data_IF_537423000512
#
_entry.id   IF_537423000512
#
_cell.length_a   1.000
_cell.length_b   1.000
_cell.length_c   1.000
_cell.angle_alpha   90.00
_cell.angle_beta   90.00
_cell.angle_gamma   90.00
#
_symmetry.space_group_name_H-M   'P 1'
#
loop_
_entity.id
_entity.type
_entity.pdbx_description
1 polymer ?
#
# COMPACT_ATOMS: atom_id res chain seq x y z
N UNK A 1 -52.36 15.14 -1.56
CA UNK A 1 -51.50 15.16 -2.56
C UNK A 1 -50.31 14.58 -1.79
N UNK A 2 -50.00 13.08 -1.93
CA UNK A 2 -48.81 12.82 -1.12
C UNK A 2 -47.73 13.16 -1.99
N UNK A 3 -46.69 13.99 -2.05
CA UNK A 3 -45.05 13.73 -2.33
C UNK A 3 -44.54 12.92 -1.99
N UNK A 4 -44.02 11.99 -3.08
CA UNK A 4 -42.85 10.86 -2.99
C UNK A 4 -41.73 11.83 -2.36
N UNK A 5 -40.62 11.62 -2.10
CA UNK A 5 -39.45 12.46 -1.60
C UNK A 5 -38.79 11.23 -1.87
N UNK A 6 -38.44 11.74 -3.51
CA UNK A 6 -37.14 10.43 -3.55
C UNK A 6 -35.81 10.81 -2.96
N UNK A 7 -35.24 9.96 -1.88
CA UNK A 7 -34.46 9.59 -1.30
C UNK A 7 -33.43 9.43 -2.60
N UNK A 8 -32.44 10.68 -3.30
CA UNK A 8 -31.61 10.63 -3.95
C UNK A 8 -30.33 9.21 -3.51
N UNK A 9 -30.32 8.37 -4.20
CA UNK A 9 -28.88 7.41 -3.91
C UNK A 9 -27.94 8.46 -4.29
N UNK A 10 -26.94 8.63 -2.95
CA UNK A 10 -25.78 9.03 -3.61
C UNK A 10 -24.76 7.71 -3.94
N UNK A 11 -24.23 8.02 -4.83
CA UNK A 11 -23.97 7.30 -5.87
C UNK A 11 -22.32 7.64 -5.29
N UNK A 12 -22.15 6.45 -3.86
CA UNK A 12 -21.12 6.49 -3.10
C UNK A 12 -19.66 5.95 -4.13
N UNK A 13 -18.92 6.81 -4.64
CA UNK A 13 -17.63 6.88 -5.64
C UNK A 13 -17.01 5.37 -4.80
N UNK A 14 -16.61 4.80 -6.38
CA UNK A 14 -16.04 3.58 -6.15
C UNK A 14 -14.49 3.95 -5.41
N UNK A 15 -14.49 3.07 -4.07
CA UNK A 15 -13.31 3.14 -3.46
C UNK A 15 -12.26 2.12 -4.62
N UNK A 16 -11.28 3.54 -4.67
CA UNK A 16 -10.48 3.44 -6.06
C UNK A 16 -9.09 2.68 -5.06
N UNK A 17 -8.92 1.71 -4.95
CA UNK A 17 -7.69 0.59 -4.05
C UNK A 17 -6.41 0.88 -4.49
N UNK A 18 -5.42 2.27 -3.82
CA UNK A 18 -4.46 2.67 -4.59
C UNK A 18 -2.95 1.10 -5.60
N UNK A 19 -3.07 0.30 -4.75
CA UNK A 19 -2.62 -0.71 -4.62
C UNK A 19 -2.77 -2.08 -4.56
N UNK A 20 -3.79 -2.78 -5.12
CA UNK A 20 -4.31 -3.71 -4.82
C UNK A 20 -3.45 -4.61 -4.35
N UNK A 21 -3.46 -5.45 -3.42
CA UNK A 21 -2.88 -6.61 -3.09
C UNK A 21 -1.33 -6.48 -2.85
N UNK A 22 -0.65 -5.15 -2.04
CA UNK A 22 0.48 -4.60 -1.65
C UNK A 22 0.42 -3.41 -0.63
N UNK A 23 1.74 -3.68 0.08
CA UNK A 23 1.53 -3.31 1.84
C UNK A 23 1.30 -1.63 0.91
N UNK A 24 2.17 -1.05 0.41
CA UNK A 24 2.16 0.48 0.10
C UNK A 24 2.04 0.51 -1.25
N UNK A 25 2.56 2.20 -1.13
CA UNK A 25 2.36 2.75 -2.57
C UNK A 25 3.78 3.93 -2.67
N UNK A 26 4.38 3.92 -3.45
CA UNK A 26 5.60 4.70 -4.04
C UNK A 26 5.01 6.11 -4.56
N UNK A 27 5.64 7.10 -4.14
CA UNK A 27 4.72 8.50 -5.41
C UNK A 27 6.19 9.52 -5.45
N UNK A 28 6.59 9.90 -6.15
CA UNK A 28 6.82 10.84 -6.93
C UNK A 28 5.84 11.93 -7.22
N UNK A 29 5.94 13.17 -6.44
CA UNK A 29 4.92 14.25 -6.90
C UNK A 29 5.19 15.17 -7.42
N UNK A 30 6.95 15.40 -7.77
CA UNK A 30 7.45 16.33 -8.58
C UNK A 30 7.85 17.49 -8.13
N UNK A 31 7.31 17.52 -6.50
CA UNK A 31 7.56 19.09 -6.54
C UNK A 31 8.94 18.59 -5.27
N UNK A 32 9.72 17.72 -5.67
CA UNK A 32 10.75 17.30 -4.94
C UNK A 32 10.47 16.56 -3.55
N UNK A 33 9.18 16.35 -3.03
CA UNK A 33 9.08 15.26 -2.28
C UNK A 33 8.64 14.14 -3.30
N UNK A 34 8.91 12.99 -2.04
CA UNK A 34 8.82 11.79 -1.92
C UNK A 34 7.99 10.96 -0.84
N UNK A 35 7.27 10.30 -1.21
CA UNK A 35 6.27 9.62 -0.26
C UNK A 35 5.95 7.98 -0.44
N UNK A 36 6.03 7.58 0.87
CA UNK A 36 5.35 5.72 0.88
C UNK A 36 3.85 5.91 1.42
N UNK A 37 3.12 5.54 0.89
CA UNK A 37 1.93 5.60 1.62
C UNK A 37 1.19 4.17 1.89
N UNK A 38 0.57 3.92 2.78
CA UNK A 38 -0.28 2.45 3.03
C UNK A 38 -1.20 2.81 2.65
N UNK A 39 -2.13 1.44 2.04
CA UNK A 39 -3.03 0.90 0.93
C UNK A 39 -4.16 2.09 1.54
N UNK A 40 -4.42 2.58 2.43
CA UNK A 40 -5.56 3.39 3.73
C UNK A 40 -4.78 5.36 2.93
N UNK A 41 -3.88 5.28 1.92
CA UNK A 41 -3.57 6.33 1.66
C UNK A 41 -3.08 7.43 2.67
N UNK A 42 -2.34 6.98 3.90
CA UNK A 42 -1.92 7.26 5.09
C UNK A 42 -0.56 7.82 4.49
N UNK A 43 0.29 8.70 4.75
CA UNK A 43 1.58 8.51 4.35
C UNK A 43 2.25 8.44 5.56
N UNK A 44 3.35 7.13 5.41
CA UNK A 44 4.55 6.32 6.05
C UNK A 44 5.78 7.29 6.09
N UNK A 45 6.02 7.38 5.12
CA UNK A 45 7.06 7.98 4.86
C UNK A 45 7.29 9.06 4.17
N UNK A 46 7.73 10.20 4.06
CA UNK A 46 7.99 11.67 3.13
C UNK A 46 9.33 12.13 3.02
N UNK A 47 9.80 12.32 1.89
CA UNK A 47 11.52 12.84 2.05
C UNK A 47 11.28 13.51 1.10
N UNK A 48 12.10 14.61 1.21
CA UNK A 48 12.49 16.11 -0.04
C UNK A 48 13.98 15.52 -0.18
N UNK A 49 14.56 15.15 -1.61
CA UNK A 49 15.80 14.53 -2.05
C UNK A 49 16.51 15.31 -3.53
N UNK A 50 17.23 15.84 -3.37
CA UNK A 50 17.75 16.74 -4.63
C UNK A 50 18.40 14.96 -5.38
N UNK A 51 18.61 13.86 -4.89
CA UNK A 51 18.60 12.96 -6.10
C UNK A 51 17.64 11.63 -5.22
N UNK A 52 17.19 10.73 -5.42
CA UNK A 52 15.81 9.93 -4.82
C UNK A 52 16.82 8.29 -4.44
N UNK A 53 17.88 8.33 -5.25
CA UNK A 53 18.81 7.07 -4.88
C UNK A 53 19.49 7.08 -4.26
N UNK A 54 20.13 8.62 -3.29
CA UNK A 54 20.55 8.29 -2.37
C UNK A 54 20.36 8.85 -1.15
N UNK A 55 18.91 8.50 -0.82
CA UNK A 55 17.98 8.99 0.12
C UNK A 55 17.74 7.61 0.38
N UNK A 56 17.97 7.51 2.08
CA UNK A 56 18.15 6.39 2.88
C UNK A 56 16.80 5.72 3.10
N UNK A 57 15.76 6.03 2.66
CA UNK A 57 14.54 5.43 2.51
C UNK A 57 14.08 4.78 1.16
N UNK A 58 15.29 4.49 0.29
CA UNK A 58 14.79 4.30 -0.77
C UNK A 58 15.74 3.29 -1.89
N UNK A 59 15.44 2.33 -2.72
CA UNK A 59 16.35 1.81 -3.42
C UNK A 59 15.93 2.15 -4.82
N UNK A 60 17.09 2.38 -5.44
CA UNK A 60 16.95 2.22 -7.21
C UNK A 60 17.51 1.34 -7.71
N UNK A 61 16.97 0.85 -8.77
CA UNK A 61 17.55 -0.53 -9.65
C UNK A 61 16.89 -0.32 -11.04
N UNK A 62 16.62 -0.06 -12.60
CA UNK A 62 18.06 0.75 -12.46
C UNK A 62 18.32 2.34 -11.94
N UNK A 63 19.29 2.38 -12.41
CA UNK A 63 19.93 4.25 -11.43
C UNK A 63 18.72 5.47 -11.98
N UNK A 64 18.13 5.91 -11.16
CA UNK A 64 16.66 6.86 -11.17
C UNK A 64 15.57 6.13 -11.10
N UNK A 65 15.19 4.96 -11.06
CA UNK A 65 14.15 4.22 -10.73
C UNK A 65 13.94 3.73 -9.15
N UNK A 66 12.73 4.27 -8.51
CA UNK A 66 12.54 3.37 -7.45
C UNK A 66 12.22 2.20 -7.37
N UNK A 67 12.86 1.26 -7.20
CA UNK A 67 12.50 -0.40 -7.10
C UNK A 67 12.57 -0.96 -5.54
N UNK A 68 12.99 -0.24 -4.57
CA UNK A 68 12.23 -0.48 -2.99
C UNK A 68 12.25 0.80 -2.21
N UNK A 69 11.66 0.49 -1.17
CA UNK A 69 11.20 1.55 -0.03
C UNK A 69 11.31 1.06 1.55
N UNK A 70 11.91 1.90 2.09
CA UNK A 70 12.32 1.23 3.72
C UNK A 70 11.01 2.33 4.37
N UNK A 71 10.21 1.17 5.43
CA UNK A 71 9.42 1.84 6.20
C UNK A 71 9.53 1.02 7.36
N UNK A 72 9.94 1.65 8.41
CA UNK A 72 10.20 0.73 9.93
C UNK A 72 11.32 0.56 9.88
N UNK A 73 12.37 0.46 9.15
CA UNK A 73 13.62 -0.25 9.19
C UNK A 73 13.67 -1.60 8.18
N UNK A 74 12.23 -1.54 7.42
CA UNK A 74 12.15 -2.99 6.97
C UNK A 74 12.02 -2.56 5.02
N UNK A 75 12.53 -3.08 4.26
CA UNK A 75 12.74 -3.39 2.92
C UNK A 75 11.51 -3.75 2.87
N UNK A 76 10.83 -2.93 1.50
CA UNK A 76 9.48 -3.39 0.45
C UNK A 76 10.09 -3.47 -0.95
N UNK A 77 9.94 -4.24 -1.38
CA UNK A 77 10.32 -4.12 -3.25
C UNK A 77 9.09 -3.65 -3.77
N UNK A 78 9.28 -3.17 -5.00
CA UNK A 78 8.36 -2.08 -5.87
C UNK A 78 8.33 -2.34 -7.06
N UNK A 79 6.84 -2.40 -7.79
CA UNK A 79 7.10 -2.86 -9.12
C UNK A 79 6.04 -1.84 -9.60
N UNK A 80 5.53 -1.48 -10.75
CA UNK A 80 4.84 -0.99 -11.64
C UNK A 80 3.63 -2.19 -11.94
N UNK A 81 2.38 -1.92 -11.70
CA UNK A 81 1.05 -2.70 -11.28
C UNK A 81 0.36 -1.69 -12.29
N UNK A 82 -0.99 -2.39 -13.00
CA UNK A 82 -1.59 -1.40 -14.16
C UNK A 82 -3.23 -1.52 -13.38
N UNK A 83 -2.93 -2.42 -12.04
CA UNK A 83 -4.45 -2.37 -11.58
C UNK A 83 -3.93 -0.86 -10.12
N UNK A 84 -3.32 -0.12 -10.36
CA UNK A 84 -3.18 0.71 -9.03
C UNK A 84 -4.35 1.91 -9.30
N UNK A 85 -5.03 2.14 -8.18
CA UNK A 85 -5.81 3.33 -8.11
C UNK A 85 -4.88 4.71 -7.92
N UNK A 86 -6.00 5.20 -7.09
CA UNK A 86 -5.54 6.65 -6.80
C UNK A 86 -6.00 7.12 -5.22
N UNK A 87 -5.12 7.81 -4.94
CA UNK A 87 -5.61 8.68 -3.74
C UNK A 87 -6.37 9.41 -3.57
N UNK A 88 -7.75 9.05 -3.67
CA UNK A 88 -8.80 9.99 -3.41
C UNK A 88 -10.08 10.17 -2.83
N UNK A 89 -10.94 10.98 -2.53
CA UNK A 89 -11.84 10.87 -1.25
C UNK A 89 -12.59 9.81 -1.18
N UNK A 90 -12.66 8.25 -2.42
CA UNK A 90 -13.52 7.36 -2.25
C UNK A 90 -12.65 6.73 -1.25
N UNK A 91 -11.16 6.80 -0.18
CA UNK A 91 -10.53 5.72 0.37
C UNK A 91 -10.80 5.79 1.73
N UNK A 92 -11.87 6.98 2.46
CA UNK A 92 -12.37 7.06 3.74
C UNK A 92 -11.23 7.86 4.35
N UNK A 93 -10.71 8.39 3.73
CA UNK A 93 -9.51 9.62 4.54
C UNK A 93 -9.41 10.73 3.41
N UNK A 94 -9.39 11.61 4.12
CA UNK A 94 -8.64 12.49 3.25
C UNK A 94 -6.97 12.18 3.35
N UNK A 95 -6.72 12.11 1.87
CA UNK A 95 -5.47 11.99 1.85
C UNK A 95 -4.53 13.39 1.88
N UNK A 96 -3.06 13.34 2.77
CA UNK A 96 -2.33 14.36 2.23
C UNK A 96 -2.62 15.32 1.21
N UNK A 97 -2.76 16.48 0.95
CA UNK A 97 -3.08 17.15 -0.54
C UNK A 97 -2.37 17.10 -1.33
N UNK A 98 -0.87 16.36 -1.26
CA UNK A 98 0.21 16.16 -2.36
C UNK A 98 0.04 14.35 -3.02
N UNK A 99 -0.87 14.11 -2.18
CA UNK A 99 -1.43 12.51 -3.04
C UNK A 99 -2.76 12.92 -3.04
N UNK A 100 -3.70 13.74 -2.84
CA UNK A 100 -5.33 13.74 -3.16
C UNK A 100 -5.13 13.53 -4.97
N UNK A 101 -5.74 12.82 -5.18
CA UNK A 101 -6.51 12.02 -6.74
C UNK A 101 -5.27 11.90 -7.47
N UNK A 102 -4.00 11.54 -6.66
CA UNK A 102 -2.65 11.03 -7.44
C UNK A 102 -2.68 9.48 -7.71
N UNK A 103 -2.19 8.81 -8.68
CA UNK A 103 -1.95 7.69 -8.88
C UNK A 103 -0.48 7.41 -8.68
N UNK A 104 -0.13 6.12 -8.16
CA UNK A 104 1.06 6.06 -7.14
C UNK A 104 2.22 5.73 -8.41
N UNK A 105 3.69 5.95 -8.33
CA UNK A 105 4.66 5.39 -9.80
C UNK A 105 4.48 4.25 -9.14
N UNK A 106 4.58 3.45 -8.52
CA UNK A 106 4.68 2.21 -7.98
C UNK A 106 4.14 1.20 -7.06
N UNK A 107 3.89 -0.09 -6.53
CA UNK A 107 3.49 -0.61 -5.84
C UNK A 107 4.10 -1.37 -4.88
N UNK A 108 4.38 -1.48 -3.30
CA UNK A 108 5.08 -1.93 -3.21
C UNK A 108 4.79 -3.07 -1.50
N UNK A 109 5.37 -4.18 -2.04
CA UNK A 109 5.68 -5.44 -1.17
C UNK A 109 6.41 -5.62 -0.01
N UNK A 110 6.06 -6.39 0.81
CA UNK A 110 7.51 -6.50 2.47
C UNK A 110 8.37 -7.94 1.38
N UNK A 111 9.67 -7.36 1.54
CA UNK A 111 10.81 -8.07 0.81
C UNK A 111 11.33 -9.34 2.32
N UNK A 112 10.53 -10.14 2.50
CA UNK A 112 11.09 -10.94 3.56
C UNK A 112 12.27 -11.51 3.94
N UNK A 113 12.76 -12.00 2.40
CA UNK A 113 14.23 -11.99 1.90
C UNK A 113 14.92 -11.61 2.19
N UNK A 114 15.06 -10.89 1.66
CA UNK A 114 16.23 -9.74 1.91
C UNK A 114 16.27 -9.08 3.44
N UNK A 115 15.08 -8.51 3.66
CA UNK A 115 15.19 -8.50 5.62
C UNK A 115 15.70 -9.35 6.71
N UNK A 116 15.30 -10.99 6.14
CA UNK A 116 16.13 -11.71 6.89
C UNK A 116 17.66 -12.21 6.30
N UNK A 117 18.29 -11.79 4.99
CA UNK A 117 19.72 -11.82 4.47
C UNK A 117 20.07 -10.59 5.22
N UNK A 118 19.90 -9.90 5.00
CA UNK A 118 20.49 -8.28 5.69
C UNK A 118 19.80 -7.98 7.19
N UNK A 119 19.77 -9.83 8.24
CA UNK A 119 19.86 -9.63 9.34
C UNK A 119 18.71 -8.28 10.44
N UNK A 120 17.88 -7.96 9.39
CA UNK A 120 16.96 -6.95 9.92
C UNK A 120 15.63 -7.77 10.63
N UNK A 121 15.60 -8.99 10.56
CA UNK A 121 14.34 -9.33 11.25
C UNK A 121 14.78 -11.21 11.33
N UNK A 122 13.82 -11.78 11.92
CA UNK A 122 14.04 -13.37 12.69
C UNK A 122 13.31 -13.76 11.37
N UNK A 123 13.43 -15.57 11.72
CA UNK A 123 12.73 -16.36 11.00
C UNK A 123 11.35 -16.81 10.65
N UNK A 124 10.88 -16.16 12.39
CA UNK A 124 9.86 -16.68 12.48
C UNK A 124 8.98 -15.14 11.89
N UNK A 125 9.49 -14.01 11.95
CA UNK A 125 8.49 -12.44 11.56
C UNK A 125 8.68 -12.78 9.96
N UNK A 126 9.72 -13.44 9.26
CA UNK A 126 10.13 -13.52 7.87
C UNK A 126 8.99 -14.53 7.25
N UNK A 127 8.84 -15.38 7.72
CA UNK A 127 7.75 -16.60 7.72
C UNK A 127 6.11 -15.41 7.98
N UNK A 128 5.36 -14.76 8.80
CA UNK A 128 4.84 -14.05 9.24
C UNK A 128 4.68 -13.08 7.53
N UNK A 129 5.55 -12.85 7.50
CA UNK A 129 5.80 -12.00 6.23
C UNK A 129 5.19 -12.69 4.71
N UNK A 130 5.52 -14.05 4.92
CA UNK A 130 5.41 -14.97 3.90
C UNK A 130 3.76 -14.96 3.80
N UNK A 131 3.13 -15.36 4.77
CA UNK A 131 1.91 -15.62 5.28
C UNK A 131 1.26 -14.10 4.73
N UNK A 132 1.28 -13.51 5.06
CA UNK A 132 1.08 -11.64 4.55
C UNK A 132 1.15 -11.56 2.69
N UNK A 133 2.28 -12.28 2.52
CA UNK A 133 2.34 -12.15 0.83
C UNK A 133 1.29 -12.94 0.11
N UNK A 134 1.27 -14.03 1.06
CA UNK A 134 0.22 -15.37 0.39
C UNK A 134 -1.14 -14.40 0.38
N UNK A 135 -1.77 -13.77 1.22
CA UNK A 135 -2.86 -12.87 1.15
C UNK A 135 -2.91 -12.09 0.20
N UNK A 136 -2.05 -11.43 0.33
CA UNK A 136 -1.68 -10.13 -0.99
C UNK A 136 -1.87 -10.63 -2.31
N UNK A 137 -1.43 -11.98 -2.72
CA UNK A 137 -1.40 -12.69 -3.93
C UNK A 137 -2.54 -12.73 -4.13
N UNK A 138 -3.63 -13.77 -3.39
CA UNK A 138 -4.94 -13.78 -3.01
C UNK A 138 -5.69 -12.00 -3.31
N UNK A 139 -5.46 -11.36 -2.79
CA UNK A 139 -5.74 -10.26 -2.93
C UNK A 139 -5.88 -9.63 -4.55
N UNK A 140 -4.77 -9.81 -5.11
CA UNK A 140 -4.61 -9.07 -6.42
C UNK A 140 -5.87 -9.95 -7.16
N UNK A 141 -5.45 -10.93 -7.43
CA UNK A 141 -6.35 -12.47 -8.08
C UNK A 141 -7.77 -11.60 -7.84
N UNK A 142 -8.13 -11.64 -6.60
CA UNK A 142 -9.95 -11.16 -5.99
C UNK A 142 -9.90 -9.82 -7.09
N UNK A 143 -9.33 -8.66 -6.93
CA UNK A 143 -9.69 -7.75 -7.92
C UNK A 143 -9.87 -7.46 -8.83
N UNK A 144 -8.66 -8.58 -9.58
CA UNK A 144 -8.77 -8.68 -11.03
C UNK A 144 -10.09 -9.40 -11.48
N UNK A 145 -10.61 -10.38 -10.67
CA UNK A 145 -11.85 -10.52 -11.43
C UNK A 145 -13.09 -9.98 -10.78
N UNK A 146 -13.17 -9.33 -9.53
CA UNK A 146 -14.48 -8.49 -9.22
C UNK A 146 -14.83 -7.51 -10.28
N UNK A 147 -16.10 -7.44 -10.15
CA UNK A 147 -16.88 -6.06 -11.18
C UNK A 147 -16.77 -4.91 -10.30
N UNK A 148 -17.08 -3.83 -10.94
CA UNK A 148 -16.43 -2.19 -10.63
C UNK A 148 -17.79 -2.10 -9.21
N UNK A 149 -18.70 -2.81 -9.74
CA UNK A 149 -20.03 -2.79 -8.28
C UNK A 149 -19.69 -3.60 -7.02
N UNK A 150 -18.14 -4.81 -7.41
CA UNK A 150 -18.10 -5.62 -6.19
C UNK A 150 -16.92 -5.07 -5.57
N UNK A 151 -15.93 -4.36 -6.09
CA UNK A 151 -14.63 -3.41 -6.05
C UNK A 151 -14.85 -3.05 -4.57
N UNK A 152 -16.30 -2.26 -4.31
CA UNK A 152 -16.04 -1.56 -3.31
C UNK A 152 -16.01 -2.34 -1.84
N UNK A 153 -16.98 -3.03 -1.65
CA UNK A 153 -16.98 -4.24 -0.86
C UNK A 153 -15.64 -5.23 -0.66
N UNK A 154 -15.25 -5.54 -1.53
CA UNK A 154 -14.13 -6.40 -1.63
C UNK A 154 -12.45 -5.64 -0.72
N UNK A 155 -12.86 -4.64 -1.27
CA UNK A 155 -11.77 -3.66 -0.85
C UNK A 155 -11.67 -3.25 0.64
N UNK A 156 -12.82 -2.97 0.92
CA UNK A 156 -13.50 -2.78 2.52
C UNK A 156 -12.68 -4.15 3.24
N UNK A 157 -13.39 -5.59 2.77
CA UNK A 157 -12.85 -6.39 3.32
C UNK A 157 -10.92 -6.90 3.25
N UNK A 158 -10.59 -6.37 2.17
CA UNK A 158 -9.28 -6.46 1.71
C UNK A 158 -8.30 -5.48 2.73
N UNK A 159 -8.50 -4.26 2.98
CA UNK A 159 -7.88 -3.40 4.34
C UNK A 159 -8.11 -3.84 5.33
N UNK A 160 -9.44 -4.55 5.65
CA UNK A 160 -8.93 -5.12 7.23
C UNK A 160 -8.06 -6.33 7.44
N UNK A 161 -8.58 -6.85 5.79
CA UNK A 161 -7.47 -7.97 6.42
C UNK A 161 -5.98 -7.55 6.00
N UNK A 162 -5.67 -7.12 5.44
CA UNK A 162 -4.12 -6.66 5.23
C UNK A 162 -4.12 -5.45 6.95
N UNK A 163 -4.62 -5.38 7.07
CA UNK A 163 -4.43 -4.86 8.91
C UNK A 163 -4.24 -5.65 9.58
N UNK A 164 -4.84 -6.48 9.95
CA UNK A 164 -4.78 -7.88 11.20
C UNK A 164 -3.49 -8.39 10.57
N UNK A 165 -3.14 -9.25 9.36
CA UNK A 165 -2.09 -9.21 8.82
C UNK A 165 -0.76 -8.61 9.04
N UNK A 166 -0.56 -7.46 8.62
CA UNK A 166 0.66 -6.44 9.27
C UNK A 166 0.59 -6.33 11.03
N UNK A 167 -0.44 -6.39 11.66
CA UNK A 167 -0.47 -6.40 13.29
C UNK A 167 0.00 -7.95 13.53
N UNK A 168 -0.42 -9.17 12.77
CA UNK A 168 0.40 -10.69 12.89
C UNK A 168 2.07 -10.79 12.67
N UNK A 169 2.17 -9.50 11.79
CA UNK A 169 3.99 -9.40 11.36
C UNK A 169 4.76 -8.64 12.36
N UNK A 170 3.74 -7.88 13.34
CA UNK A 170 4.35 -7.07 14.54
C UNK A 170 4.36 -7.74 15.87
N UNK A 171 3.20 -8.46 15.80
CA UNK A 171 3.67 -9.25 17.11
C UNK A 171 4.42 -10.87 16.13
N UNK A 172 4.96 -11.16 15.53
CA UNK A 172 5.65 -12.07 15.24
C UNK A 172 7.29 -11.92 15.62
N UNK A 173 7.44 -10.36 15.35
CA UNK A 173 8.76 -9.58 15.65
C UNK A 173 9.27 -9.34 16.62
N UNK A 174 8.26 -9.43 17.83
CA UNK A 174 8.14 -9.15 19.32
C UNK A 174 8.88 -10.33 19.77
N UNK A 175 8.67 -11.67 19.34
CA UNK A 175 9.18 -12.79 20.13
C UNK A 175 10.80 -12.85 19.18
N UNK A 176 11.21 -12.29 18.16
CA UNK A 176 12.50 -12.53 18.08
C UNK A 176 13.20 -11.72 18.53
N UNK A 177 12.77 -10.96 19.80
CA UNK A 177 13.58 -9.84 20.33
C UNK A 177 13.92 -10.39 21.54
N UNK A 178 13.43 -11.69 21.87
CA UNK A 178 13.76 -12.27 23.40
C UNK A 178 14.97 -13.18 23.40
#
# INVERSE_FOLDING_TARGET
MHSLTLLGLSILPLASAICPGYNYAFFNTGDGWFYTANTACKAEVASNCGNICTCSFFGCSPSGSVNAVQVNGLWYNCRDDASKGSCGPENGFAPPPQLANRAPESCCRNDGNRNLEEGLIGKRHASAISDTNSLLDRHAEEYEQATDQDRIALRSRQEAEVEEAMKREVEAAAFDSV
#
